data_IF_330554081542
#
_entry.id   IF_330554081542
#
_cell.length_a   1.000
_cell.length_b   1.000
_cell.length_c   1.000
_cell.angle_alpha   90.00
_cell.angle_beta   90.00
_cell.angle_gamma   90.00
#
_symmetry.space_group_name_H-M   'P 1'
#
loop_
_entity.id
_entity.type
_entity.pdbx_description
1 polymer ?
#
# COMPACT_ATOMS: atom_id res chain seq x y z
N UNK A 1 -1.29 -10.59 2.41
CA UNK A 1 -0.67 -10.13 3.64
C UNK A 1 0.80 -10.82 3.60
N UNK A 2 1.45 -10.64 2.50
CA UNK A 2 2.85 -10.90 2.64
C UNK A 2 3.40 -9.57 3.77
N UNK A 3 4.02 -9.73 4.77
CA UNK A 3 4.83 -8.26 5.54
C UNK A 3 4.79 -7.40 4.03
N UNK A 4 5.05 -6.24 4.41
CA UNK A 4 5.94 -5.20 3.21
C UNK A 4 6.61 -4.47 4.12
N UNK A 5 7.66 -3.92 3.92
CA UNK A 5 8.49 -2.93 4.27
C UNK A 5 7.86 -1.80 4.31
N UNK A 6 6.48 -1.31 4.17
CA UNK A 6 5.84 -0.24 4.52
C UNK A 6 4.32 -0.35 5.26
N UNK A 7 4.29 -1.64 5.47
CA UNK A 7 3.25 -2.15 6.37
C UNK A 7 2.82 -1.08 7.74
N UNK A 8 4.40 -1.09 7.80
CA UNK A 8 4.29 -0.19 9.60
C UNK A 8 3.55 1.26 9.41
N UNK A 9 4.04 1.30 8.33
CA UNK A 9 4.27 3.08 7.75
C UNK A 9 1.96 3.28 7.69
N UNK A 10 1.55 2.26 7.54
CA UNK A 10 0.11 2.51 7.23
C UNK A 10 -0.61 1.97 8.20
N UNK A 11 -1.31 3.09 8.60
CA UNK A 11 -2.74 2.30 9.06
C UNK A 11 -3.68 2.18 8.32
N UNK A 12 -4.24 1.14 8.21
CA UNK A 12 -5.44 0.67 7.67
C UNK A 12 -6.84 0.42 8.22
N UNK A 13 -6.20 0.88 9.75
CA UNK A 13 -7.98 0.76 10.99
C UNK A 13 -8.96 1.12 10.44
N UNK A 14 -8.89 1.81 9.63
CA UNK A 14 -10.40 2.63 9.32
C UNK A 14 -10.99 1.74 7.94
N UNK A 15 -10.23 1.32 7.04
CA UNK A 15 -10.23 0.73 5.62
C UNK A 15 -10.66 -0.54 6.62
N UNK A 16 -10.44 -1.28 7.55
CA UNK A 16 -10.62 -2.50 7.96
C UNK A 16 -12.07 -2.10 8.73
N UNK A 17 -12.05 -1.41 9.66
CA UNK A 17 -13.81 -1.12 10.10
C UNK A 17 -14.53 -1.11 9.01
N UNK A 18 -14.49 -0.08 8.06
CA UNK A 18 -15.38 -0.41 6.77
C UNK A 18 -15.68 -1.50 6.32
N UNK A 19 -14.63 -2.29 5.73
CA UNK A 19 -14.62 -3.19 5.04
C UNK A 19 -15.58 -4.61 6.34
N UNK A 20 -15.29 -4.47 7.74
CA UNK A 20 -16.33 -5.10 8.05
C UNK A 20 -17.20 -4.78 8.67
N UNK A 21 -18.11 -3.40 8.38
CA UNK A 21 -19.25 -3.18 7.94
C UNK A 21 -20.03 -3.29 6.83
N UNK A 22 -19.71 -3.43 6.14
CA UNK A 22 -20.14 -3.78 4.60
C UNK A 22 -19.71 -5.29 4.27
N UNK A 23 -18.99 -5.92 4.69
CA UNK A 23 -19.18 -7.22 3.82
C UNK A 23 -19.24 -8.03 5.75
N UNK A 24 -20.12 -9.40 5.06
CA UNK A 24 -21.66 -9.46 6.04
C UNK A 24 -20.26 -11.44 6.51
N UNK A 25 -19.86 -12.03 5.67
CA UNK A 25 -18.94 -12.80 5.67
C UNK A 25 -17.25 -12.81 5.96
N UNK A 26 -16.75 -13.46 6.40
CA UNK A 26 -15.65 -13.62 6.51
C UNK A 26 -14.77 -13.85 5.36
N UNK A 27 -15.09 -14.26 4.49
CA UNK A 27 -14.77 -14.48 2.90
C UNK A 27 -14.69 -12.64 1.76
N UNK A 28 -15.92 -12.73 2.24
CA UNK A 28 -15.82 -11.08 1.45
C UNK A 28 -14.73 -10.31 2.07
N UNK A 29 -14.70 -10.54 3.62
CA UNK A 29 -13.51 -8.99 4.12
C UNK A 29 -12.33 -10.22 3.45
N UNK A 30 -12.07 -11.07 3.63
CA UNK A 30 -10.65 -11.88 2.96
C UNK A 30 -10.61 -10.88 1.65
N UNK A 31 -11.80 -11.58 0.91
CA UNK A 31 -11.41 -10.83 -0.84
C UNK A 31 -11.51 -9.29 -1.03
N UNK A 32 -12.11 -8.32 -0.01
CA UNK A 32 -12.11 -6.94 -0.14
C UNK A 32 -10.42 -6.54 0.42
N UNK A 33 -10.21 -7.56 1.52
CA UNK A 33 -8.70 -7.08 2.09
C UNK A 33 -7.85 -7.39 0.96
N UNK A 34 -7.97 -8.45 0.60
CA UNK A 34 -6.78 -9.13 -0.61
C UNK A 34 -6.98 -7.97 -1.60
N UNK A 35 -7.95 -7.46 -2.44
CA UNK A 35 -7.84 -6.46 -3.22
C UNK A 35 -7.45 -5.20 -2.89
N UNK A 36 -7.53 -4.50 -1.31
CA UNK A 36 -7.05 -3.56 -1.06
C UNK A 36 -5.56 -3.79 -1.16
N UNK A 37 -5.07 -4.45 -0.53
CA UNK A 37 -3.56 -4.98 -0.54
C UNK A 37 -2.64 -5.36 -1.89
N UNK A 38 -3.67 -5.83 -2.87
CA UNK A 38 -3.01 -5.86 -4.19
C UNK A 38 -2.78 -4.30 -4.88
N UNK A 39 -3.78 -3.50 -4.71
CA UNK A 39 -3.98 -2.32 -5.06
C UNK A 39 -2.90 -1.33 -4.38
N UNK A 40 -3.10 -1.62 -3.28
CA UNK A 40 -1.66 -1.04 -2.40
C UNK A 40 -0.36 -1.20 -3.09
N UNK A 41 -0.31 -2.84 -2.71
CA UNK A 41 1.47 -3.19 -3.57
C UNK A 41 1.24 -2.58 -4.77
N UNK A 42 0.49 -2.51 -5.62
CA UNK A 42 0.52 -1.60 -6.70
C UNK A 42 1.33 -0.66 -7.17
N UNK A 43 0.34 0.21 -6.30
CA UNK A 43 0.39 1.97 -6.16
C UNK A 43 1.64 2.16 -5.60
N UNK A 44 1.96 1.59 -4.82
CA UNK A 44 3.17 2.33 -4.00
C UNK A 44 4.12 1.47 -4.74
N UNK A 45 4.34 0.48 -5.24
CA UNK A 45 5.45 0.17 -6.39
C UNK A 45 5.90 0.81 -7.27
N UNK A 46 4.52 1.45 -8.16
CA UNK A 46 4.24 2.45 -9.18
C UNK A 46 5.18 3.45 -8.66
N UNK A 47 4.58 4.45 -7.50
CA UNK A 47 5.33 5.44 -6.78
C UNK A 47 6.65 5.41 -6.46
N UNK A 48 6.74 4.46 -6.02
CA UNK A 48 8.81 4.13 -5.60
C UNK A 48 9.43 4.46 -7.31
N UNK A 49 8.91 3.16 -8.74
CA UNK A 49 9.56 3.18 -9.43
C UNK A 49 9.43 4.16 -10.63
N UNK A 50 8.92 5.42 -10.36
CA UNK A 50 8.35 6.24 -11.15
C UNK A 50 9.44 7.39 -10.44
N UNK A 51 9.76 7.27 -9.33
CA UNK A 51 10.64 7.98 -8.42
C UNK A 51 12.16 8.40 -8.47
N UNK A 52 12.07 6.25 -8.41
CA UNK A 52 13.20 6.10 -8.58
C UNK A 52 14.22 5.95 -9.73
N UNK A 53 15.32 6.55 -10.08
CA UNK A 53 16.23 6.31 -10.93
C UNK A 53 16.12 4.99 -11.97
N UNK A 54 15.53 5.37 -13.33
CA UNK A 54 15.68 3.41 -14.09
C UNK A 54 17.50 2.79 -13.43
N UNK A 55 18.26 3.41 -13.42
CA UNK A 55 19.41 3.14 -13.56
C UNK A 55 19.74 2.00 -11.58
N UNK A 56 18.59 2.45 -11.27
CA UNK A 56 18.38 1.62 -10.06
C UNK A 56 17.76 1.11 -9.67
N UNK A 57 16.41 0.57 -10.76
CA UNK A 57 15.46 -0.20 -10.63
C UNK A 57 15.82 -1.76 -10.84
N UNK A 58 16.70 -1.83 -11.24
CA UNK A 58 17.20 -3.79 -10.87
C UNK A 58 17.41 -4.02 -9.58
N UNK A 59 18.03 -2.90 -9.10
CA UNK A 59 19.12 -3.07 -7.70
C UNK A 59 18.34 -3.14 -6.94
N UNK A 60 16.80 -2.21 -6.57
CA UNK A 60 15.90 -1.94 -5.75
C UNK A 60 14.82 -3.33 -6.00
N UNK A 61 14.73 -3.79 -7.35
CA UNK A 61 14.10 -5.02 -7.19
C UNK A 61 14.78 -6.23 -7.13
N UNK A 62 15.77 -6.08 -7.15
CA UNK A 62 16.76 -7.64 -6.21
C UNK A 62 16.55 -7.52 -4.89
N UNK A 63 16.89 -6.23 -4.08
CA UNK A 63 16.27 -6.25 -2.64
C UNK A 63 15.34 -6.60 -2.35
N UNK A 64 14.41 -5.91 -3.40
CA UNK A 64 12.88 -6.07 -2.79
C UNK A 64 12.01 -7.74 -2.92
N UNK A 65 13.01 -8.17 -3.84
CA UNK A 65 12.86 -9.86 -4.12
C UNK A 65 13.23 -10.51 -3.17
N UNK A 66 14.36 -10.58 -2.22
CA UNK A 66 15.18 -10.71 -1.45
C UNK A 66 14.56 -10.55 -0.13
N UNK A 67 14.12 -9.40 0.25
CA UNK A 67 13.65 -9.10 1.59
C UNK A 67 12.74 -8.10 1.64
N UNK A 68 10.88 -8.45 1.01
CA UNK A 68 9.69 -7.32 0.48
C UNK A 68 9.96 -6.68 1.62
N UNK A 69 10.33 -7.03 3.17
CA UNK A 69 9.74 -6.69 4.41
C UNK A 69 10.67 -5.75 5.07
N UNK A 70 11.82 -5.44 4.40
CA UNK A 70 13.23 -4.92 5.40
C UNK A 70 13.34 -3.50 5.11
N UNK A 71 13.40 -2.88 6.41
CA UNK A 71 13.04 -1.31 6.26
C UNK A 71 14.07 -0.41 5.86
N UNK A 72 15.49 -1.07 5.64
CA UNK A 72 16.37 -0.67 4.98
C UNK A 72 16.29 -0.33 3.32
N UNK A 73 15.17 -1.08 2.49
CA UNK A 73 14.42 -0.14 1.08
C UNK A 73 14.33 0.83 1.35
N UNK A 74 13.52 1.57 2.60
CA UNK A 74 13.20 2.75 2.71
C UNK A 74 14.42 3.28 2.97
N UNK A 75 15.03 3.54 3.70
CA UNK A 75 16.84 3.79 3.85
C UNK A 75 17.59 3.84 2.18
N UNK A 76 17.33 3.17 1.50
CA UNK A 76 17.88 3.19 0.14
C UNK A 76 17.32 3.96 -0.60
N UNK A 77 15.63 3.83 -0.74
CA UNK A 77 14.57 4.61 -1.34
C UNK A 77 15.07 6.00 -1.07
N UNK A 78 15.08 6.11 0.07
CA UNK A 78 15.25 7.97 0.61
C UNK A 78 16.49 8.13 -0.55
N UNK A 79 17.65 7.76 0.25
CA UNK A 79 19.20 8.00 0.36
C UNK A 79 19.07 8.11 -2.00
N UNK A 80 18.22 7.24 -2.42
CA UNK A 80 18.57 7.37 -4.00
C UNK A 80 17.70 8.56 -4.88
N UNK A 81 16.44 8.91 -3.89
CA UNK A 81 15.24 9.24 -4.48
C UNK A 81 15.99 10.95 -3.69
N UNK A 82 16.61 10.93 -3.04
CA UNK A 82 16.52 12.14 -1.80
C UNK A 82 15.28 13.47 -1.43
N UNK A 83 14.09 12.13 -1.77
CA UNK A 83 13.20 12.55 -0.87
C UNK A 83 12.19 11.85 0.18
N UNK A 84 11.43 12.07 1.35
CA UNK A 84 10.75 11.48 2.22
C UNK A 84 9.87 10.44 1.70
N UNK A 85 10.77 9.46 1.35
CA UNK A 85 10.09 8.31 0.62
C UNK A 85 8.46 7.74 1.28
N UNK A 86 8.85 7.48 2.66
CA UNK A 86 7.89 7.32 3.47
C UNK A 86 6.66 7.95 3.69
N UNK A 87 6.59 9.53 3.35
CA UNK A 87 5.70 10.67 3.17
C UNK A 87 4.70 10.43 1.77
N UNK A 88 5.67 9.85 0.96
CA UNK A 88 5.04 9.85 -0.16
C UNK A 88 4.09 8.27 0.10
N UNK A 89 5.00 7.33 0.39
CA UNK A 89 4.22 6.52 0.25
C UNK A 89 3.07 6.38 1.36
N UNK A 90 3.29 6.79 2.50
CA UNK A 90 2.03 7.11 3.19
C UNK A 90 0.89 8.31 2.93
N UNK A 91 0.98 8.97 2.07
CA UNK A 91 0.64 10.15 1.48
C UNK A 91 -0.58 9.47 0.64
N UNK A 92 0.04 8.54 -0.79
CA UNK A 92 -0.76 7.77 -1.81
C UNK A 92 -1.33 6.67 -1.40
N UNK A 93 -0.60 5.76 0.13
CA UNK A 93 -1.64 4.51 0.33
C UNK A 93 -3.08 5.65 1.08
N UNK A 94 -3.05 6.55 2.23
CA UNK A 94 -4.01 7.17 2.63
C UNK A 94 -5.12 8.15 1.93
N UNK A 95 -4.30 8.25 0.46
CA UNK A 95 -5.53 8.48 -0.75
C UNK A 95 -6.13 7.48 -1.31
N UNK A 96 -5.34 6.70 -1.46
CA UNK A 96 -6.37 5.09 -1.74
C UNK A 96 -7.12 4.60 -0.74
N UNK A 97 -6.75 4.14 0.52
CA UNK A 97 -7.72 4.04 1.25
C UNK A 97 -9.10 5.23 1.47
N UNK A 98 -8.69 5.84 1.37
CA UNK A 98 -9.52 7.05 0.71
C UNK A 98 -10.54 7.13 0.39
N UNK A 99 -9.84 6.97 -0.83
CA UNK A 99 -10.78 6.68 -2.43
C UNK A 99 -11.46 4.98 -2.25
N UNK A 100 -11.21 4.00 -1.81
CA UNK A 100 -11.44 2.43 -1.36
C UNK A 100 -12.90 2.70 -0.47
N UNK A 101 -12.21 3.39 1.07
CA UNK A 101 -13.15 3.99 1.79
C UNK A 101 -14.64 4.86 1.11
N UNK A 102 -14.29 5.61 0.46
CA UNK A 102 -15.51 6.68 -0.33
C UNK A 102 -16.01 5.66 -0.97
N UNK A 103 -15.55 4.49 -2.05
CA UNK A 103 -16.35 3.81 -2.81
C UNK A 103 -17.18 2.89 -2.01
N UNK A 104 -16.84 2.48 -0.87
CA UNK A 104 -17.63 1.18 -0.40
C UNK A 104 -18.91 1.97 0.23
N UNK A 105 -18.39 3.50 0.92
CA UNK A 105 -19.83 4.17 1.64
C UNK A 105 -20.69 4.54 0.58
N UNK A 106 -20.08 4.78 -0.70
CA UNK A 106 -21.42 5.31 -1.80
C UNK A 106 -21.52 3.95 -2.18
N UNK A 107 -21.55 2.71 -2.01
CA UNK A 107 -22.05 1.61 -2.24
C UNK A 107 -23.02 1.30 -1.41
N UNK A 108 -22.69 1.33 0.11
CA UNK A 108 -23.44 1.37 0.75
C UNK A 108 -25.06 1.88 1.00
N UNK A 109 -24.76 3.42 0.85
CA UNK A 109 -25.81 4.63 1.04
C UNK A 109 -27.07 4.43 -0.40
N UNK A 110 -26.38 3.56 -1.44
CA UNK A 110 -27.42 3.21 -2.01
C UNK A 110 -28.23 1.61 -2.53
N UNK A 111 -28.70 0.84 -1.27
CA UNK A 111 -29.11 -0.08 -1.02
C UNK A 111 -30.21 0.29 0.08
#
# INVERSE_FOLDING_TARGET
>A
MSKLFFDHLVSLEDVEKEIKKVATSKEEKEELWGLVDEIMHHKVMGCILDKLPRDNHEEFLEMFHKHPHDETLIDYLQEKIGENIEELIKGEIGNLAFEILNEIKIKAEKE
#
